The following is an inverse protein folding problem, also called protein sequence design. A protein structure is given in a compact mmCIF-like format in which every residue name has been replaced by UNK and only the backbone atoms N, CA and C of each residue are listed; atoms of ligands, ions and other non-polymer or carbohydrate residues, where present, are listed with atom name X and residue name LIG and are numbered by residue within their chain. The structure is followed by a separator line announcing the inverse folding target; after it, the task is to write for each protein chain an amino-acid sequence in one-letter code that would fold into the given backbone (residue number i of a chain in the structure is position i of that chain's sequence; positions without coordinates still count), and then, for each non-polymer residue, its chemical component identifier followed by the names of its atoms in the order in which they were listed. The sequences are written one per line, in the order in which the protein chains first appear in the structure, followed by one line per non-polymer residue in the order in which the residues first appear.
data_IF_732949818075
#
_entry.id   IF_732949818075
#
_cell.length_a   1.000
_cell.length_b   1.000
_cell.length_c   1.000
_cell.angle_alpha   90.00
_cell.angle_beta   90.00
_cell.angle_gamma   90.00
#
_symmetry.space_group_name_H-M   'P 1'
#
loop_
_entity.id
_entity.type
_entity.pdbx_description
1 polymer ?
#
# COMPACT_ATOMS: atom_id res chain seq x y z
N UNK A 1 0.72 -12.53 -3.67
CA UNK A 1 1.23 -11.02 -3.93
C UNK A 1 -0.05 -10.61 -4.26
N UNK A 2 -0.56 -9.27 -3.24
CA UNK A 2 -1.72 -8.92 -3.06
C UNK A 2 -1.33 -7.04 -3.67
N UNK A 3 -2.87 -6.46 -4.17
CA UNK A 3 -2.69 -5.36 -4.46
C UNK A 3 -3.38 -4.49 -3.15
N UNK A 4 -2.51 -3.46 -2.50
CA UNK A 4 -3.28 -2.75 -1.58
C UNK A 4 -3.65 -1.42 -2.53
N UNK A 5 -4.65 -0.76 -1.91
CA UNK A 5 -4.69 1.10 -1.88
C UNK A 5 -4.87 2.01 -1.10
N UNK A 6 -4.30 2.89 -1.22
CA UNK A 6 -4.64 3.98 0.34
C UNK A 6 -5.77 3.77 0.57
N UNK A 7 -6.12 4.88 2.18
CA UNK A 7 -7.16 4.77 2.23
C UNK A 7 -8.38 5.88 1.21
N UNK A 8 -7.53 6.84 1.06
CA UNK A 8 -8.09 8.11 0.29
C UNK A 8 -8.64 7.19 -1.26
N UNK A 9 -8.15 6.73 -1.97
CA UNK A 9 -8.06 5.45 -3.24
C UNK A 9 -9.83 4.76 -2.93
N UNK A 10 -9.52 4.10 -1.85
CA UNK A 10 -10.44 2.97 -1.70
C UNK A 10 -12.00 3.97 -1.35
N UNK A 11 -11.65 5.15 -0.74
CA UNK A 11 -12.94 5.70 -0.72
C UNK A 11 -13.48 6.23 -1.99
N UNK A 12 -12.67 6.76 -2.42
CA UNK A 12 -12.90 7.12 -4.03
C UNK A 12 -13.70 5.84 -4.98
N UNK A 13 -12.95 4.84 -5.07
CA UNK A 13 -13.28 3.75 -6.03
C UNK A 13 -14.26 2.80 -5.13
N UNK A 14 -15.31 3.30 -4.00
CA UNK A 14 -16.54 2.52 -3.64
C UNK A 14 -16.20 1.42 -2.60
N UNK A 15 -15.02 1.08 -2.28
CA UNK A 15 -14.31 0.13 -2.00
C UNK A 15 -14.66 0.09 0.11
N UNK A 16 -14.36 1.08 0.02
CA UNK A 16 -14.72 1.83 1.79
C UNK A 16 -16.07 2.59 1.79
N UNK A 17 -16.85 3.25 2.86
CA UNK A 17 -17.27 3.86 3.29
C UNK A 17 -16.13 4.81 3.74
N UNK A 18 -16.03 6.11 3.24
CA UNK A 18 -15.21 7.41 4.28
C UNK A 18 -15.75 8.46 4.65
N UNK A 19 -15.51 8.91 5.33
CA UNK A 19 -15.41 10.62 5.46
C UNK A 19 -14.00 11.24 4.47
N UNK A 20 -14.13 12.39 4.00
CA UNK A 20 -12.64 13.17 2.88
C UNK A 20 -13.26 14.66 3.15
N UNK A 21 -12.18 15.45 3.60
CA UNK A 21 -12.35 17.13 3.47
C UNK A 21 -11.92 17.14 1.92
N UNK A 22 -11.17 16.20 1.53
CA UNK A 22 -10.51 16.45 0.05
C UNK A 22 -10.65 15.35 -0.86
N UNK A 23 -11.39 15.36 -2.11
CA UNK A 23 -11.06 13.66 -2.79
C UNK A 23 -9.91 13.90 -3.68
N UNK A 24 -9.22 12.87 -3.51
CA UNK A 24 -7.54 12.57 -4.26
C UNK A 24 -7.58 12.64 -5.51
N UNK A 25 -7.33 13.84 -6.56
CA UNK A 25 -6.64 13.20 -7.53
C UNK A 25 -5.94 12.12 -8.37
N UNK A 26 -5.23 11.84 -7.41
CA UNK A 26 -4.14 10.76 -7.83
C UNK A 26 -4.52 9.17 -6.86
N UNK A 27 -4.41 8.34 -7.76
CA UNK A 27 -4.75 7.22 -7.19
C UNK A 27 -3.13 6.63 -6.86
N UNK A 28 -2.84 5.94 -5.41
CA UNK A 28 -2.34 5.42 -4.78
C UNK A 28 -2.00 3.97 -4.69
N UNK A 29 -1.50 3.05 -5.71
CA UNK A 29 -1.06 1.46 -5.86
C UNK A 29 0.25 0.95 -4.88
N UNK A 30 -0.13 0.38 -3.82
CA UNK A 30 1.17 -0.68 -3.17
C UNK A 30 0.98 -1.87 -3.27
N UNK A 31 1.81 -2.66 -3.81
CA UNK A 31 2.64 -3.98 -3.51
C UNK A 31 2.41 -4.79 -1.99
N UNK A 32 1.91 -5.74 -1.94
CA UNK A 32 1.84 -6.51 -0.77
C UNK A 32 2.41 -7.97 -0.68
N UNK A 33 3.05 -8.19 0.11
CA UNK A 33 3.68 -9.78 0.29
C UNK A 33 3.61 -10.19 1.43
N UNK A 34 2.82 -11.90 1.60
CA UNK A 34 3.29 -11.97 2.85
C UNK A 34 4.37 -12.69 3.34
N UNK A 35 4.64 -11.64 4.45
CA UNK A 35 6.62 -11.92 4.68
C UNK A 35 7.04 -10.69 3.87
N UNK A 36 8.47 -11.12 3.20
CA UNK A 36 9.66 -10.70 2.59
C UNK A 36 8.81 -10.70 0.83
N UNK A 37 9.15 -9.34 0.52
CA UNK A 37 9.15 -9.24 -1.03
C UNK A 37 10.12 -10.62 -1.84
N UNK A 38 10.43 -10.67 -3.01
CA UNK A 38 11.40 -10.40 -4.03
C UNK A 38 12.26 -10.00 -4.42
N UNK A 39 11.77 -8.95 -3.96
CA UNK A 39 12.27 -7.43 -5.09
C UNK A 39 13.03 -6.46 -3.84
N UNK A 40 14.16 -6.05 -3.79
CA UNK A 40 15.30 -5.28 -2.98
C UNK A 40 14.81 -3.68 -3.46
N UNK A 41 13.52 -2.74 -3.21
CA UNK A 41 13.40 -1.73 -3.60
C UNK A 41 14.19 -0.88 -2.09
N UNK A 42 14.81 0.26 -2.49
CA UNK A 42 15.53 0.57 -1.49
C UNK A 42 15.02 0.96 -0.19
N UNK A 43 13.58 1.48 -0.51
CA UNK A 43 12.81 2.36 0.83
C UNK A 43 11.81 0.84 1.08
N UNK A 44 11.94 -0.23 0.83
CA UNK A 44 10.49 -0.99 1.10
C UNK A 44 11.04 -1.91 1.94
N UNK A 45 10.05 -1.66 3.20
CA UNK A 45 10.42 -2.34 4.39
C UNK A 45 9.88 -3.82 4.07
N UNK A 46 9.22 -4.40 3.02
CA UNK A 46 9.56 -5.58 2.79
C UNK A 46 10.38 -6.34 1.80
N UNK A 47 11.30 -5.32 1.38
CA UNK A 47 12.72 -5.85 0.77
C UNK A 47 13.03 -6.87 1.23
N UNK A 48 13.81 -7.78 0.38
CA UNK A 48 14.26 -9.04 0.79
C UNK A 48 15.39 -9.37 1.83
N UNK A 49 15.79 -8.22 1.84
CA UNK A 49 16.88 -7.97 2.52
C UNK A 49 17.11 -6.76 3.51
N UNK A 50 15.44 -6.17 3.56
CA UNK A 50 15.04 -5.27 4.87
C UNK A 50 15.70 -6.32 5.68
N UNK A 51 16.07 -5.29 7.25
CA UNK A 51 15.93 -5.43 8.39
C UNK A 51 14.91 -5.16 9.32
N UNK A 52 13.97 -4.21 9.02
CA UNK A 52 13.03 -3.31 9.10
C UNK A 52 11.74 -4.17 9.75
N UNK A 53 10.99 -4.33 10.65
CA UNK A 53 10.17 -5.42 11.58
C UNK A 53 8.69 -5.07 10.33
N UNK A 54 8.11 -6.41 9.71
CA UNK A 54 7.07 -6.72 9.11
C UNK A 54 5.99 -6.90 9.86
N UNK A 55 5.35 -7.02 11.14
CA UNK A 55 4.52 -6.79 12.06
C UNK A 55 3.91 -5.39 12.12
#
# INVERSE_FOLDING_TARGET
MKIRVSYGTAVVLGLKKGKMLAKPTTAYFMTYYKGRCLNNCAFCVQARESKSNLE
#
